data_IF_544822386629
#
_entry.id   IF_544822386629
#
_cell.length_a   1.000
_cell.length_b   1.000
_cell.length_c   1.000
_cell.angle_alpha   90.00
_cell.angle_beta   90.00
_cell.angle_gamma   90.00
#
_symmetry.space_group_name_H-M   'P 1'
#
loop_
_entity.id
_entity.type
_entity.pdbx_description
1 polymer ?
#
# COMPACT_ATOMS: atom_id res chain seq x y z
N UNK A 1 -4.01 19.17 30.86
CA UNK A 1 -4.08 19.24 29.34
C UNK A 1 -2.50 19.34 29.39
N UNK A 2 -1.58 18.89 28.36
CA UNK A 2 -0.21 19.02 28.60
C UNK A 2 -0.44 20.27 27.71
N UNK A 3 0.06 21.55 27.74
CA UNK A 3 0.75 22.43 26.50
C UNK A 3 1.75 21.77 25.86
N UNK A 4 1.43 20.76 25.01
CA UNK A 4 2.27 20.12 24.26
C UNK A 4 2.90 21.28 23.00
N UNK A 5 4.02 21.64 23.34
CA UNK A 5 4.79 22.62 22.82
C UNK A 5 5.41 22.25 21.38
N UNK A 6 4.95 22.47 20.30
CA UNK A 6 5.07 21.86 18.88
C UNK A 6 6.01 22.87 18.37
N UNK A 7 7.24 21.74 17.64
CA UNK A 7 7.90 22.86 16.91
C UNK A 7 7.69 23.39 15.68
N UNK A 8 7.86 24.17 15.08
CA UNK A 8 7.64 24.92 14.60
C UNK A 8 7.85 24.48 12.81
N UNK A 9 7.02 24.17 12.08
CA UNK A 9 7.32 23.37 10.82
C UNK A 9 5.97 22.82 10.08
N UNK A 10 6.54 21.82 8.91
CA UNK A 10 5.53 21.27 8.51
C UNK A 10 4.88 19.61 9.43
N UNK A 11 3.59 19.51 9.59
CA UNK A 11 2.87 18.37 9.87
C UNK A 11 2.01 17.58 9.16
N UNK A 12 2.67 16.13 8.34
CA UNK A 12 1.82 15.41 8.00
C UNK A 12 0.56 15.11 8.66
N UNK A 13 -0.81 15.35 8.39
CA UNK A 13 -1.81 14.88 9.75
C UNK A 13 -2.81 14.16 8.32
N UNK A 14 -2.68 12.73 9.44
CA UNK A 14 -3.83 11.64 8.88
C UNK A 14 -4.90 11.96 9.41
N UNK A 15 -6.01 12.45 8.67
CA UNK A 15 -7.42 12.32 8.63
C UNK A 15 -8.28 11.08 8.54
N UNK A 16 -9.38 11.00 9.37
CA UNK A 16 -10.32 9.44 9.44
C UNK A 16 -10.72 9.42 8.32
N UNK A 17 -11.00 8.32 7.65
CA UNK A 17 -10.84 7.48 6.41
C UNK A 17 -12.90 7.00 6.17
N UNK A 18 -13.55 7.32 7.02
CA UNK A 18 -14.80 7.08 7.71
C UNK A 18 -15.33 7.26 8.42
N UNK A 19 -14.65 7.01 9.47
CA UNK A 19 -14.83 7.23 10.78
C UNK A 19 -14.27 8.09 11.95
N UNK A 20 -15.12 9.36 12.44
CA UNK A 20 -14.32 10.62 12.84
C UNK A 20 -13.62 10.05 14.21
N UNK A 21 -14.26 8.80 14.82
CA UNK A 21 -13.24 8.21 15.88
C UNK A 21 -11.46 7.73 15.74
N UNK A 22 -11.28 8.11 14.30
CA UNK A 22 -10.12 6.87 14.47
C UNK A 22 -8.82 8.38 14.18
N UNK A 23 -9.29 9.83 14.39
CA UNK A 23 -8.51 10.65 14.76
C UNK A 23 -7.84 10.50 15.35
N UNK A 24 -6.40 10.61 15.77
CA UNK A 24 -5.61 10.50 17.08
C UNK A 24 -5.92 12.03 18.04
N UNK A 25 -5.77 11.77 18.85
CA UNK A 25 -5.59 12.90 19.82
C UNK A 25 -4.95 14.47 19.69
N UNK A 26 -3.42 13.32 18.59
CA UNK A 26 -2.25 14.31 18.32
C UNK A 26 -2.70 14.77 17.16
N UNK A 27 -3.68 14.39 16.47
CA UNK A 27 -3.76 14.96 14.83
C UNK A 27 -4.73 15.90 15.57
N UNK A 28 -6.07 16.07 16.51
CA UNK A 28 -6.85 16.97 16.61
C UNK A 28 -5.43 18.29 17.29
N UNK A 29 -4.89 18.04 18.28
CA UNK A 29 -4.21 18.64 18.61
C UNK A 29 -3.18 19.61 18.17
N UNK A 30 -2.63 19.03 16.85
CA UNK A 30 -1.71 19.30 15.62
C UNK A 30 -2.41 20.40 15.09
N UNK A 31 -3.90 20.28 14.45
CA UNK A 31 -4.77 20.77 13.88
C UNK A 31 -5.01 22.46 14.77
N UNK A 32 -5.36 21.92 15.88
CA UNK A 32 -5.94 23.02 16.62
C UNK A 32 -4.22 23.96 17.23
N UNK A 33 -3.36 23.91 16.98
CA UNK A 33 -2.06 24.71 17.06
C UNK A 33 -1.43 24.92 16.28
N UNK A 34 -1.78 24.64 14.33
CA UNK A 34 -1.69 24.81 13.23
C UNK A 34 -1.69 26.23 12.95
N UNK A 35 -1.11 26.87 12.71
CA UNK A 35 -1.10 28.42 12.23
C UNK A 35 -2.02 28.41 10.81
N UNK A 36 -1.72 27.63 9.75
CA UNK A 36 -2.40 27.08 8.19
C UNK A 36 -2.45 25.74 8.31
N UNK A 37 -3.72 25.44 7.72
CA UNK A 37 -4.27 24.01 7.28
C UNK A 37 -4.10 23.76 6.03
N UNK A 38 -3.12 23.72 5.41
CA UNK A 38 -2.80 23.16 3.83
C UNK A 38 -3.99 21.65 3.52
N UNK A 39 -4.22 21.46 2.69
CA UNK A 39 -5.72 20.77 2.29
C UNK A 39 -6.00 20.44 0.56
N UNK A 40 -6.40 19.51 0.31
CA UNK A 40 -6.94 19.46 -1.33
C UNK A 40 -8.17 20.09 -1.47
N UNK A 41 -9.43 19.41 -0.69
CA UNK A 41 -10.42 20.76 -0.49
C UNK A 41 -11.04 20.99 0.73
N UNK A 42 -10.60 22.39 0.34
CA UNK A 42 -11.08 23.11 1.71
C UNK A 42 -12.57 22.98 2.59
N UNK A 43 -13.36 22.64 1.56
CA UNK A 43 -14.73 22.38 2.03
C UNK A 43 -14.79 21.39 2.86
N UNK A 44 -14.07 20.11 2.55
CA UNK A 44 -13.95 18.82 3.00
C UNK A 44 -13.11 18.79 4.62
N UNK A 45 -12.06 19.87 4.54
CA UNK A 45 -11.38 20.10 5.73
C UNK A 45 -12.08 21.09 6.48
N UNK A 46 -12.80 21.73 6.19
CA UNK A 46 -13.88 22.76 6.75
C UNK A 46 -15.06 22.01 7.73
N UNK A 47 -15.59 20.73 6.89
CA UNK A 47 -16.34 19.95 7.92
C UNK A 47 -15.75 19.30 8.86
N UNK A 48 -14.42 18.83 8.63
CA UNK A 48 -13.70 18.14 9.66
C UNK A 48 -13.55 18.68 10.80
N UNK A 49 -12.91 20.15 10.28
CA UNK A 49 -12.52 21.09 11.42
C UNK A 49 -13.89 21.37 12.65
N UNK A 50 -15.27 21.32 12.08
CA UNK A 50 -16.54 22.02 12.39
C UNK A 50 -16.75 21.03 12.99
N UNK A 51 -16.11 19.36 12.57
CA UNK A 51 -17.49 18.43 13.66
C UNK A 51 -15.90 18.03 14.73
N UNK A 52 -14.57 18.75 14.64
CA UNK A 52 -13.70 18.39 16.15
C UNK A 52 -13.91 19.56 16.92
N UNK A 53 -14.78 20.41 16.53
CA UNK A 53 -14.47 21.77 17.15
C UNK A 53 -13.63 22.69 17.63
N UNK A 54 -12.84 22.75 16.20
CA UNK A 54 -12.02 23.61 15.95
C UNK A 54 -12.45 24.76 14.92
N UNK A 55 -12.06 25.76 15.55
CA UNK A 55 -12.59 27.22 14.38
C UNK A 55 -11.39 27.92 14.19
N UNK A 56 -12.03 29.31 13.16
CA UNK A 56 -10.84 30.18 13.00
C UNK A 56 -9.38 29.68 11.97
N UNK A 57 -10.04 28.25 11.71
CA UNK A 57 -8.31 27.78 11.38
C UNK A 57 -8.16 28.87 9.27
N UNK A 58 -7.18 29.46 9.05
CA UNK A 58 -6.44 29.52 7.97
C UNK A 58 -6.36 28.52 6.89
N UNK A 59 -7.59 27.91 6.15
CA UNK A 59 -7.58 27.23 4.83
C UNK A 59 -6.42 27.42 4.08
N UNK A 60 -5.70 26.75 3.65
CA UNK A 60 -4.84 27.27 1.85
C UNK A 60 -5.16 25.43 1.02
N UNK A 61 -5.78 26.11 -0.09
CA UNK A 61 -6.03 24.41 -0.85
C UNK A 61 -4.51 24.21 -1.63
N UNK A 62 -3.74 23.06 -1.28
CA UNK A 62 -2.96 22.47 -1.89
C UNK A 62 -3.32 21.24 -2.50
N UNK A 63 -3.48 20.75 -3.90
CA UNK A 63 -3.19 19.64 -5.01
C UNK A 63 -2.44 19.64 -6.12
N UNK A 64 -2.18 18.60 -6.57
CA UNK A 64 -1.79 18.15 -7.67
C UNK A 64 -1.34 19.45 -9.19
N UNK A 65 -2.55 20.19 -9.54
CA UNK A 65 -3.17 21.04 -10.22
C UNK A 65 -3.13 22.65 -9.78
N UNK A 66 -2.71 22.81 -8.54
CA UNK A 66 -2.12 24.22 -7.86
C UNK A 66 -0.60 24.07 -7.18
N UNK A 67 -0.26 22.93 -7.18
CA UNK A 67 1.11 22.80 -6.41
C UNK A 67 2.46 23.74 -6.70
N UNK A 68 2.47 24.56 -7.97
CA UNK A 68 3.60 24.78 -8.17
C UNK A 68 3.43 26.44 -7.83
N UNK A 69 1.82 26.93 -7.49
CA UNK A 69 1.77 27.94 -6.82
C UNK A 69 1.93 28.24 -5.88
N UNK A 70 1.08 27.33 -4.79
CA UNK A 70 0.95 27.26 -3.75
C UNK A 70 2.15 27.03 -2.49
N UNK A 71 3.04 26.05 -3.19
CA UNK A 71 4.13 25.68 -2.34
C UNK A 71 5.38 26.69 -2.00
N UNK A 72 5.15 27.74 -3.25
CA UNK A 72 6.42 28.93 -2.69
C UNK A 72 5.65 29.76 -1.40
N UNK A 73 4.17 30.00 -1.36
CA UNK A 73 3.72 30.85 -0.14
C UNK A 73 3.36 29.75 0.98
N UNK A 74 3.04 28.45 1.06
CA UNK A 74 3.72 27.47 2.41
C UNK A 74 4.56 27.54 2.71
N UNK A 75 5.78 27.77 1.95
CA UNK A 75 7.06 27.72 2.24
C UNK A 75 7.68 29.08 2.88
N UNK A 76 6.81 30.25 2.35
CA UNK A 76 7.39 31.30 2.81
C UNK A 76 6.49 31.51 4.05
N UNK A 77 5.39 31.06 4.59
CA UNK A 77 4.69 30.62 5.89
C UNK A 77 5.56 30.09 6.91
N UNK A 78 5.92 29.14 6.35
CA UNK A 78 7.16 27.87 6.98
C UNK A 78 8.09 28.97 7.64
N UNK A 79 8.87 29.39 6.80
CA UNK A 79 10.29 30.06 6.61
C UNK A 79 10.11 31.49 8.01
N UNK A 80 8.56 31.99 8.24
CA UNK A 80 8.31 33.14 8.87
C UNK A 80 7.68 32.72 10.36
N UNK A 81 8.32 30.76 10.56
CA UNK A 81 7.83 30.43 11.54
C UNK A 81 6.63 30.11 12.23
N UNK A 82 5.53 30.13 11.44
CA UNK A 82 4.53 29.39 10.89
C UNK A 82 4.34 28.00 11.19
N UNK A 83 3.56 27.37 11.95
CA UNK A 83 3.49 26.03 11.53
C UNK A 83 2.45 25.83 10.83
N UNK A 84 2.39 24.50 9.96
CA UNK A 84 1.24 24.36 9.14
C UNK A 84 1.10 22.94 9.19
N UNK A 85 0.15 22.54 8.99
CA UNK A 85 -0.50 20.90 8.95
C UNK A 85 -0.89 20.77 7.30
N UNK A 86 -0.28 19.52 6.66
CA UNK A 86 -0.95 19.51 5.78
C UNK A 86 -1.82 18.43 6.09
N UNK A 87 -3.16 18.04 5.52
CA UNK A 87 -4.27 17.17 5.11
C UNK A 87 -4.53 16.39 3.79
N UNK A 88 -4.40 15.48 3.76
CA UNK A 88 -5.79 15.06 2.46
C UNK A 88 -7.01 14.73 2.98
N UNK A 89 -8.38 14.82 1.88
CA UNK A 89 -9.38 14.62 2.06
C UNK A 89 -9.39 13.32 3.37
N UNK A 90 -9.06 12.22 3.17
CA UNK A 90 -8.83 11.28 3.99
C UNK A 90 -7.73 10.48 3.84
N UNK A 91 -7.38 10.15 5.25
CA UNK A 91 -6.23 9.24 5.37
C UNK A 91 -4.95 9.67 5.47
N UNK A 92 -3.77 9.25 5.10
CA UNK A 92 -2.41 9.57 5.34
C UNK A 92 -2.04 11.01 4.01
N UNK A 93 -1.45 11.73 3.93
CA UNK A 93 -1.40 12.56 2.82
C UNK A 93 0.18 11.84 2.25
N UNK A 94 0.29 12.71 0.99
CA UNK A 94 1.27 11.69 0.20
C UNK A 94 0.73 10.22 0.16
N UNK A 95 0.27 9.95 0.26
CA UNK A 95 -0.43 8.25 -0.16
C UNK A 95 -1.04 8.23 -1.42
N UNK A 96 -1.16 7.84 -2.56
CA UNK A 96 -1.97 8.38 -3.41
C UNK A 96 -2.47 10.13 -3.62
N UNK A 97 -2.24 10.94 -2.82
CA UNK A 97 -2.08 12.27 -2.68
C UNK A 97 -1.24 13.22 -3.04
N UNK A 98 -1.77 15.01 -2.72
CA UNK A 98 -0.44 15.66 -2.67
C UNK A 98 0.28 15.88 -1.94
N UNK A 99 1.78 16.40 -1.65
CA UNK A 99 2.62 16.79 -1.03
C UNK A 99 3.59 16.25 -1.17
N UNK A 100 4.12 15.65 -1.94
CA UNK A 100 5.72 14.84 -2.08
C UNK A 100 6.59 16.06 -2.59
N UNK A 101 6.16 17.08 -3.43
CA UNK A 101 6.62 18.21 -3.82
C UNK A 101 7.05 19.40 -2.45
N UNK A 102 5.74 19.40 -1.77
CA UNK A 102 6.42 20.21 -0.77
C UNK A 102 7.14 19.78 0.45
N UNK A 103 7.07 18.79 0.55
CA UNK A 103 7.99 17.96 1.39
C UNK A 103 9.24 17.67 0.86
N UNK A 104 9.84 17.65 -0.06
CA UNK A 104 10.36 17.92 -0.75
C UNK A 104 11.47 19.04 -0.63
N UNK A 105 10.79 20.42 -1.23
CA UNK A 105 11.25 21.69 -0.52
C UNK A 105 11.38 22.03 0.88
N UNK A 106 10.67 21.20 1.63
CA UNK A 106 10.67 21.93 3.01
C UNK A 106 12.20 21.61 3.55
N UNK A 107 12.35 20.01 3.10
CA UNK A 107 13.81 19.00 3.21
C UNK A 107 15.13 19.63 3.07
N UNK A 108 14.52 20.08 1.81
CA UNK A 108 15.92 20.93 1.34
C UNK A 108 16.00 22.23 1.70
N UNK A 109 15.04 22.76 2.23
CA UNK A 109 15.52 24.51 3.07
C UNK A 109 15.75 24.11 4.37
N UNK A 110 16.09 22.84 4.81
CA UNK A 110 15.61 22.85 6.39
C UNK A 110 14.93 23.22 7.70
N UNK A 111 13.49 23.09 6.57
CA UNK A 111 12.63 23.25 7.33
C UNK A 111 12.10 21.88 8.21
N UNK A 112 11.68 21.86 9.37
CA UNK A 112 11.30 20.73 10.23
C UNK A 112 9.78 20.46 9.39
N UNK A 113 9.87 18.75 9.25
CA UNK A 113 8.95 18.18 9.12
C UNK A 113 8.50 16.83 9.79
N UNK A 114 7.33 17.04 10.22
CA UNK A 114 7.07 15.18 11.04
C UNK A 114 5.41 14.92 10.20
N UNK A 115 5.54 13.59 11.02
CA UNK A 115 3.97 12.87 10.59
C UNK A 115 3.50 12.46 11.76
N UNK A 116 2.16 12.74 12.02
CA UNK A 116 0.92 12.70 12.74
C UNK A 116 0.87 11.31 11.98
N UNK A 117 0.57 10.39 12.61
CA UNK A 117 0.00 8.38 11.95
C UNK A 117 -1.67 8.85 12.42
N UNK A 118 -2.09 8.25 11.55
CA UNK A 118 -3.70 7.56 11.43
C UNK A 118 -4.07 6.72 10.38
N UNK A 119 -5.28 6.77 10.73
CA UNK A 119 -6.24 5.86 9.67
C UNK A 119 -5.47 5.93 8.07
N UNK A 120 -5.32 4.70 8.12
CA UNK A 120 -4.79 4.09 6.21
C UNK A 120 -5.52 3.46 5.50
N UNK A 121 -6.48 3.51 4.43
CA UNK A 121 -7.09 2.58 4.04
C UNK A 121 -6.18 0.99 3.42
N UNK A 122 -5.06 1.33 2.83
CA UNK A 122 -4.58 0.30 2.17
C UNK A 122 -4.07 -0.87 3.65
N UNK A 123 -3.49 -0.27 4.59
CA UNK A 123 -2.68 -1.36 5.79
C UNK A 123 -4.12 -1.98 6.35
N UNK A 124 -5.29 -1.12 6.26
CA UNK A 124 -6.56 -1.77 7.26
C UNK A 124 -6.91 -2.70 6.72
N UNK A 125 -6.71 -2.89 5.04
CA UNK A 125 -7.01 -3.74 4.27
C UNK A 125 -6.23 -4.93 4.07
N UNK A 126 -5.01 -4.21 4.52
CA UNK A 126 -4.08 -5.42 4.27
C UNK A 126 -3.74 -6.25 5.57
N UNK A 127 -4.56 -5.81 6.82
CA UNK A 127 -4.70 -6.45 8.01
C UNK A 127 -6.45 -7.35 7.89
N UNK A 128 -7.38 -6.83 7.40
CA UNK A 128 -8.04 -7.32 6.94
C UNK A 128 -8.75 -8.54 5.48
N UNK A 129 -7.33 -8.75 5.38
CA UNK A 129 -7.39 -9.41 4.44
C UNK A 129 -7.26 -11.30 4.39
N UNK A 130 -6.34 -11.01 5.09
CA UNK A 130 -5.81 -12.53 6.16
C UNK A 130 -4.90 -12.88 5.21
N UNK A 131 -4.05 -12.08 4.13
CA UNK A 131 -3.24 -12.81 3.57
C UNK A 131 -1.53 -12.26 4.10
N UNK A 132 -0.52 -12.98 3.71
CA UNK A 132 0.52 -12.57 4.20
C UNK A 132 0.93 -11.07 4.31
N UNK A 133 1.00 -10.40 5.41
CA UNK A 133 1.72 -9.14 5.78
C UNK A 133 2.84 -8.78 5.62
N UNK A 134 3.88 -9.87 5.65
CA UNK A 134 5.37 -9.50 6.30
C UNK A 134 6.29 -8.93 5.22
N UNK A 135 5.64 -8.93 3.92
CA UNK A 135 6.13 -8.50 2.47
C UNK A 135 4.53 -7.76 1.65
N UNK A 136 4.48 -6.68 1.26
CA UNK A 136 3.60 -6.39 0.57
C UNK A 136 3.70 -4.62 -0.28
N UNK A 137 3.07 -4.65 -1.37
CA UNK A 137 3.49 -3.83 -2.28
C UNK A 137 2.04 -3.21 -2.52
N UNK A 138 2.35 -1.78 -2.15
CA UNK A 138 0.77 -0.66 -2.17
C UNK A 138 1.35 0.02 -4.31
N UNK A 139 0.42 -0.21 -4.85
CA UNK A 139 0.56 0.44 -6.38
C UNK A 139 -0.30 1.61 -6.49
N UNK A 140 -1.26 2.23 -5.20
CA UNK A 140 -2.23 2.75 -5.53
C UNK A 140 -3.36 2.50 -6.95
N UNK A 141 -3.48 3.30 -7.56
CA UNK A 141 -4.82 2.89 -8.41
C UNK A 141 -3.94 2.58 -10.05
N UNK A 142 -4.23 1.36 -10.60
CA UNK A 142 -4.28 0.89 -11.66
C UNK A 142 -4.42 1.99 -13.06
N UNK A 143 -3.75 1.95 -13.88
CA UNK A 143 -4.36 2.59 -15.34
C UNK A 143 -5.92 2.61 -15.51
N UNK A 144 -6.94 3.19 -16.07
CA UNK A 144 -8.11 2.81 -16.58
C UNK A 144 -8.18 2.28 -18.15
N UNK A 145 -7.24 2.53 -18.47
CA UNK A 145 -7.11 1.51 -20.37
C UNK A 145 -6.86 0.38 -19.74
N UNK A 146 -7.22 -0.95 -20.21
CA UNK A 146 -7.38 -2.39 -20.12
C UNK A 146 -6.09 -2.55 -20.29
N UNK A 147 -5.49 -2.72 -21.91
CA UNK A 147 -4.12 -2.19 -22.12
C UNK A 147 -2.93 -1.89 -21.40
N UNK A 148 -3.20 -0.56 -20.82
CA UNK A 148 -1.91 -0.56 -19.72
C UNK A 148 -1.94 -0.84 -18.56
N UNK A 149 -3.31 -1.46 -18.61
CA UNK A 149 -3.53 -2.02 -16.62
C UNK A 149 -2.68 -3.42 -16.69
N UNK A 150 -3.24 -4.20 -17.96
CA UNK A 150 -2.49 -5.39 -17.71
C UNK A 150 -0.90 -4.87 -18.06
N UNK A 151 -0.21 -3.93 -18.61
CA UNK A 151 1.06 -3.75 -18.89
C UNK A 151 1.87 -3.56 -17.25
N UNK A 152 1.23 -3.12 -16.69
CA UNK A 152 1.33 -2.32 -15.20
C UNK A 152 1.16 -3.55 -14.57
N UNK A 153 0.09 -4.78 -14.61
CA UNK A 153 0.10 -5.77 -13.79
C UNK A 153 0.94 -7.10 -14.29
N UNK A 154 1.77 -6.84 -15.35
CA UNK A 154 2.53 -8.11 -16.25
C UNK A 154 3.97 -7.41 -15.37
N UNK A 155 4.13 -6.10 -15.08
CA UNK A 155 5.55 -5.54 -13.82
C UNK A 155 5.63 -6.24 -12.62
N UNK A 156 3.86 -6.23 -11.84
CA UNK A 156 3.96 -6.76 -10.71
C UNK A 156 4.14 -8.39 -10.53
N UNK A 157 3.36 -9.26 -11.95
CA UNK A 157 3.05 -10.59 -11.45
C UNK A 157 4.08 -11.19 -10.84
N UNK A 158 5.44 -11.30 -10.82
CA UNK A 158 6.63 -11.80 -10.35
C UNK A 158 7.08 -11.54 -8.48
N UNK A 159 6.51 -10.19 -8.28
CA UNK A 159 6.96 -9.45 -7.20
C UNK A 159 6.58 -10.96 -6.04
N UNK A 160 7.22 -10.97 -5.47
CA UNK A 160 6.94 -12.12 -4.18
C UNK A 160 6.87 -11.32 -2.80
N UNK A 161 5.30 -10.57 -2.98
CA UNK A 161 4.76 -9.65 -2.04
C UNK A 161 3.36 -9.57 -2.29
N UNK A 162 2.58 -9.12 -1.39
CA UNK A 162 1.25 -9.45 -1.35
C UNK A 162 0.93 -7.91 -1.68
N UNK A 163 0.11 -8.16 -2.93
CA UNK A 163 -0.25 -6.39 -3.70
C UNK A 163 -1.55 -5.72 -3.48
N UNK A 164 -1.11 -4.30 -3.09
CA UNK A 164 -2.50 -3.46 -2.60
C UNK A 164 -2.91 -2.67 -3.85
N UNK A 165 -4.24 -2.68 -4.06
CA UNK A 165 -4.76 -1.14 -4.66
C UNK A 165 -5.81 -0.91 -4.16
N UNK A 166 -5.69 0.31 -4.96
CA UNK A 166 -6.94 1.09 -5.06
C UNK A 166 -7.95 1.14 -6.00
N UNK A 167 -9.18 0.84 -5.97
CA UNK A 167 -9.92 0.67 -6.99
C UNK A 167 -11.54 1.58 -7.20
N UNK A 168 -11.98 2.11 -7.67
CA UNK A 168 -13.60 2.40 -8.01
C UNK A 168 -14.18 1.43 -8.87
N UNK A 169 -16.26 1.70 -8.02
CA UNK A 169 -16.62 0.73 -8.24
C UNK A 169 -17.37 0.21 -9.55
N UNK A 170 -17.04 1.07 -10.52
CA UNK A 170 -16.68 1.15 -11.72
C UNK A 170 -16.49 0.55 -12.17
N UNK A 171 -14.88 0.10 -11.88
CA UNK A 171 -13.78 -0.28 -12.48
C UNK A 171 -13.64 -1.93 -12.24
N UNK A 172 -14.42 -2.05 -10.93
CA UNK A 172 -13.97 -3.24 -10.18
C UNK A 172 -13.87 -4.67 -11.08
N UNK A 173 -15.07 -4.26 -11.72
CA UNK A 173 -15.44 -6.11 -12.27
C UNK A 173 -13.84 -6.07 -13.53
N UNK A 174 -14.35 -5.06 -14.71
CA UNK A 174 -12.73 -5.15 -15.56
C UNK A 174 -11.68 -5.84 -14.71
N UNK A 175 -11.28 -4.63 -13.47
CA UNK A 175 -9.89 -5.10 -13.04
C UNK A 175 -9.99 -6.16 -12.47
N UNK A 176 -10.92 -6.74 -11.63
CA UNK A 176 -10.85 -8.24 -11.39
C UNK A 176 -10.46 -9.26 -12.88
N UNK A 177 -10.86 -9.08 -13.78
CA UNK A 177 -10.68 -9.48 -14.84
C UNK A 177 -9.42 -9.72 -14.94
N UNK A 178 -9.16 -8.58 -15.19
CA UNK A 178 -7.31 -8.37 -15.96
C UNK A 178 -6.17 -8.91 -15.34
N UNK A 179 -6.65 -8.48 -13.72
CA UNK A 179 -5.76 -9.19 -12.46
C UNK A 179 -5.68 -11.09 -12.98
N UNK A 180 -6.82 -11.58 -13.34
CA UNK A 180 -7.72 -12.88 -12.75
C UNK A 180 -6.31 -13.75 -14.38
N UNK A 181 -6.38 -12.39 -15.26
CA UNK A 181 -5.65 -13.01 -16.78
C UNK A 181 -4.26 -12.48 -16.46
N UNK A 182 -3.78 -11.64 -15.74
CA UNK A 182 -2.49 -11.56 -15.99
C UNK A 182 -1.69 -12.33 -14.73
N UNK A 183 -2.17 -11.99 -12.98
CA UNK A 183 -1.80 -12.78 -12.20
C UNK A 183 -1.99 -14.14 -12.17
N UNK A 184 -2.95 -14.76 -12.49
CA UNK A 184 -3.43 -16.03 -12.80
C UNK A 184 -4.56 -15.66 -11.18
N UNK A 185 -5.13 -16.90 -11.25
CA UNK A 185 -6.06 -17.38 -9.92
C UNK A 185 -5.53 -17.27 -8.64
N UNK A 186 -4.94 -15.77 -8.12
CA UNK A 186 -4.79 -15.83 -6.82
C UNK A 186 -5.79 -15.56 -5.77
N UNK A 187 -5.46 -16.07 -4.88
CA UNK A 187 -6.15 -15.99 -2.90
C UNK A 187 -5.95 -14.34 -3.41
N UNK A 188 -7.36 -13.48 -3.38
CA UNK A 188 -7.74 -12.10 -3.14
C UNK A 188 -8.41 -11.69 -2.11
N UNK A 189 -8.88 -10.70 -1.88
CA UNK A 189 -9.53 -9.59 -0.77
C UNK A 189 -10.08 -8.55 -0.98
N UNK A 190 -11.61 -8.41 -1.35
CA UNK A 190 -12.03 -7.03 -1.98
C UNK A 190 -12.49 -6.54 -0.01
N UNK A 191 -11.86 -5.31 0.03
CA UNK A 191 -12.47 -4.59 1.24
C UNK A 191 -12.86 -3.53 0.74
N UNK A 192 -13.93 -2.87 1.14
CA UNK A 192 -14.59 -1.89 0.96
C UNK A 192 -15.65 -1.27 2.44
N UNK A 193 -15.46 0.42 2.16
CA UNK A 193 -16.35 1.14 2.78
C UNK A 193 -15.50 0.55 4.52
N UNK A 194 -14.32 1.35 4.55
CA UNK A 194 -13.36 0.40 5.60
C UNK A 194 -13.82 1.79 6.76
N UNK A 195 -13.86 0.89 7.82
CA UNK A 195 -14.74 2.28 9.00
C UNK A 195 -16.06 2.22 8.69
N UNK A 196 -16.72 2.36 7.79
CA UNK A 196 -18.21 3.13 7.81
C UNK A 196 -18.83 1.59 8.25
N UNK A 197 -20.43 2.06 8.08
CA UNK A 197 -21.52 1.87 8.05
C UNK A 197 -21.33 0.29 7.58
N UNK A 198 -21.39 0.52 5.86
CA UNK A 198 -21.07 -1.07 5.15
C UNK A 198 -20.14 -1.40 5.06
N UNK A 199 -18.86 -1.76 5.68
CA UNK A 199 -17.48 -1.99 5.86
C UNK A 199 -17.93 -3.23 5.67
N UNK A 200 -17.53 -4.26 4.26
CA UNK A 200 -17.66 -5.60 3.98
C UNK A 200 -15.91 -5.73 3.68
N UNK A 201 -15.50 -6.84 4.20
CA UNK A 201 -14.26 -7.80 3.55
C UNK A 201 -14.77 -9.26 2.49
N UNK A 202 -14.73 -9.45 1.30
CA UNK A 202 -14.95 -10.36 0.66
C UNK A 202 -13.56 -11.50 0.39
N UNK A 203 -13.62 -12.24 0.70
CA UNK A 203 -12.20 -13.07 0.48
C UNK A 203 -12.48 -14.21 -0.56
N UNK A 204 -11.85 -14.41 -1.25
CA UNK A 204 -11.41 -15.98 -2.28
C UNK A 204 -10.65 -15.95 -3.23
N UNK A 205 -10.65 -16.97 -4.30
CA UNK A 205 -9.58 -16.28 -5.22
C UNK A 205 -10.29 -15.40 -6.61
N UNK A 206 -9.10 -15.03 -7.26
CA UNK A 206 -9.90 -13.58 -7.80
C UNK A 206 -10.86 -13.89 -9.05
N UNK A 207 -10.93 -15.30 -9.55
CA UNK A 207 -12.11 -15.99 -10.15
C UNK A 207 -13.68 -16.14 -9.42
N UNK A 208 -13.09 -16.72 -8.43
CA UNK A 208 -14.12 -16.78 -7.21
C UNK A 208 -15.27 -15.89 -6.98
N UNK A 209 -14.38 -14.56 -6.53
CA UNK A 209 -14.70 -13.34 -6.21
C UNK A 209 -15.56 -12.53 -7.57
N UNK A 210 -14.90 -12.62 -8.74
CA UNK A 210 -15.72 -12.35 -9.82
C UNK A 210 -17.26 -13.27 -9.98
N UNK A 211 -17.41 -14.40 -10.15
CA UNK A 211 -18.28 -15.00 -9.98
C UNK A 211 -19.45 -14.77 -9.09
N UNK A 212 -18.92 -14.65 -7.57
CA UNK A 212 -19.56 -14.32 -6.43
C UNK A 212 -20.10 -12.70 -6.60
N UNK A 213 -19.68 -11.98 -7.31
CA UNK A 213 -19.95 -10.43 -7.94
C UNK A 213 -21.08 -10.83 -8.86
N UNK A 214 -21.14 -11.15 -9.83
CA UNK A 214 -21.75 -11.51 -10.74
C UNK A 214 -23.42 -12.19 -10.23
N UNK A 215 -23.12 -13.00 -9.52
CA UNK A 215 -24.00 -13.44 -8.34
C UNK A 215 -25.15 -12.74 -8.15
N UNK A 216 -24.26 -11.89 -6.87
CA UNK A 216 -25.09 -10.61 -6.05
C UNK A 216 -24.51 -9.53 -5.88
N UNK A 217 -24.33 -8.95 -7.27
CA UNK A 217 -24.56 -7.55 -7.29
C UNK A 217 -23.02 -6.72 -7.00
N UNK A 218 -22.12 -6.24 -7.85
CA UNK A 218 -21.44 -5.42 -7.69
C UNK A 218 -20.97 -4.51 -6.38
N UNK A 219 -20.16 -4.34 -6.00
CA UNK A 219 -20.09 -3.39 -4.68
C UNK A 219 -20.39 -1.81 -5.12
N UNK A 220 -20.75 -1.07 -4.14
CA UNK A 220 -20.50 0.28 -4.24
C UNK A 220 -19.68 0.76 -2.87
N UNK A 221 -19.05 2.07 -3.23
CA UNK A 221 -18.09 2.62 -2.23
C UNK A 221 -16.86 2.52 -2.36
N UNK A 222 -15.74 3.07 -1.45
CA UNK A 222 -14.54 2.85 -1.73
C UNK A 222 -14.10 1.63 -1.60
N UNK A 223 -13.00 0.75 -2.30
CA UNK A 223 -12.74 -0.47 -2.28
C UNK A 223 -10.81 -0.24 -2.72
N UNK A 224 -10.69 -1.29 -1.36
CA UNK A 224 -9.33 -2.10 -2.21
C UNK A 224 -9.26 -3.46 -2.03
N UNK A 225 -8.13 -3.43 -2.99
CA UNK A 225 -8.10 -4.92 -3.47
C UNK A 225 -6.45 -5.16 -3.00
N UNK A 226 -6.38 -6.49 -2.42
CA UNK A 226 -5.56 -6.95 -1.97
C UNK A 226 -5.25 -8.64 -2.39
N UNK A 227 -3.95 -8.55 -3.25
CA UNK A 227 -3.58 -9.83 -3.94
C UNK A 227 -2.74 -10.65 -3.30
N UNK A 228 -2.80 -11.97 -2.91
CA UNK A 228 -1.39 -13.06 -2.65
C UNK A 228 -0.37 -12.82 -3.25
N UNK A 229 0.66 -12.67 -3.02
CA UNK A 229 2.24 -13.08 -4.02
C UNK A 229 1.81 -14.07 -4.57
N UNK A 230 2.79 -14.26 -5.99
CA UNK A 230 2.77 -15.44 -6.69
C UNK A 230 2.79 -16.67 -5.68
N UNK A 231 2.39 -18.08 -6.23
CA UNK A 231 2.76 -19.25 -5.20
C UNK A 231 4.39 -19.11 -5.23
N UNK A 232 4.98 -19.81 -4.60
CA UNK A 232 6.43 -20.32 -4.63
C UNK A 232 6.16 -21.21 -5.66
N UNK A 233 7.13 -21.06 -6.99
CA UNK A 233 7.50 -22.32 -7.80
C UNK A 233 8.17 -23.19 -6.56
N UNK A 234 8.02 -24.33 -6.42
CA UNK A 234 8.69 -25.20 -6.09
C UNK A 234 9.44 -25.56 -7.14
N UNK A 235 10.52 -25.88 -6.95
CA UNK A 235 11.09 -26.66 -8.06
C UNK A 235 10.81 -27.51 -8.84
N UNK A 236 10.66 -27.64 -10.08
CA UNK A 236 10.24 -29.05 -10.99
C UNK A 236 10.91 -30.37 -10.07
N UNK A 237 11.07 -31.59 -9.64
CA UNK A 237 11.69 -32.59 -9.30
C UNK A 237 12.85 -32.41 -10.51
N UNK A 238 12.78 -32.07 -12.08
CA UNK A 238 13.76 -32.06 -13.00
C UNK A 238 15.15 -30.90 -12.56
N UNK A 239 14.28 -30.02 -12.21
CA UNK A 239 15.40 -28.65 -11.63
C UNK A 239 15.92 -28.80 -10.95
N UNK A 240 15.48 -29.83 -10.04
CA UNK A 240 16.31 -30.04 -8.82
C UNK A 240 17.72 -30.82 -9.02
N UNK A 241 17.43 -31.94 -9.93
CA UNK A 241 18.42 -32.59 -10.50
C UNK A 241 19.52 -32.28 -11.55
N UNK A 242 18.66 -31.61 -12.52
CA UNK A 242 19.73 -30.32 -12.85
C UNK A 242 20.90 -29.82 -12.34
N UNK A 243 20.18 -29.01 -11.28
CA UNK A 243 20.86 -28.31 -10.68
C UNK A 243 22.15 -29.38 -9.76
N UNK A 244 21.67 -29.76 -8.83
CA UNK A 244 22.41 -31.22 -8.39
C UNK A 244 23.69 -31.63 -9.38
N UNK A 245 23.21 -32.37 -10.18
CA UNK A 245 23.99 -32.96 -11.14
C UNK A 245 25.19 -31.62 -11.54
N UNK A 246 24.98 -30.88 -11.92
CA UNK A 246 25.81 -29.49 -11.84
C UNK A 246 26.58 -29.10 -11.05
N UNK A 247 26.21 -29.20 -9.93
CA UNK A 247 27.13 -28.95 -8.76
C UNK A 247 27.71 -30.02 -8.62
N UNK A 248 27.35 -31.20 -8.75
CA UNK A 248 28.55 -32.40 -8.35
C UNK A 248 29.26 -32.02 -9.04
N UNK A 249 29.72 -31.62 -10.19
CA UNK A 249 30.76 -31.82 -11.07
C UNK A 249 31.77 -30.81 -10.43
N UNK A 250 31.75 -30.32 -9.51
CA UNK A 250 32.94 -29.11 -8.99
C UNK A 250 33.15 -29.54 -7.51
N UNK A 251 31.91 -29.84 -6.68
CA UNK A 251 31.79 -29.67 -5.70
C UNK A 251 31.21 -31.44 -4.96
N UNK A 252 31.55 -31.37 -3.13
CA UNK A 252 31.33 -32.28 -2.40
C UNK A 252 29.82 -32.41 -2.51
N UNK A 253 29.06 -33.81 -2.41
CA UNK A 253 27.81 -34.67 -2.52
C UNK A 253 27.44 -33.40 -1.36
N UNK A 254 27.86 -32.82 -0.22
CA UNK A 254 27.57 -32.39 0.95
C UNK A 254 27.25 -30.87 0.46
N UNK A 255 27.86 -30.21 -0.33
CA UNK A 255 28.37 -29.11 -0.69
C UNK A 255 27.40 -28.69 -2.01
N UNK A 256 27.19 -29.22 -2.96
CA UNK A 256 26.45 -29.41 -3.79
C UNK A 256 24.54 -29.42 -3.18
N UNK A 257 24.77 -30.22 -2.31
CA UNK A 257 23.40 -30.73 -1.83
C UNK A 257 22.66 -28.97 -1.16
N UNK A 258 23.62 -28.54 -0.54
CA UNK A 258 23.35 -27.38 0.02
C UNK A 258 23.54 -25.92 -0.75
N UNK A 259 24.03 -25.91 -1.97
CA UNK A 259 23.74 -24.89 -3.10
C UNK A 259 22.95 -25.01 -3.49
N UNK A 260 22.48 -26.24 -4.13
CA UNK A 260 20.67 -27.16 -4.63
C UNK A 260 19.65 -26.61 -4.19
N UNK A 261 19.45 -26.86 -2.30
CA UNK A 261 18.51 -26.51 -1.38
C UNK A 261 18.75 -24.64 -1.99
N UNK A 262 19.69 -24.08 -1.44
CA UNK A 262 19.75 -22.79 -1.84
C UNK A 262 19.09 -21.67 -2.81
N UNK A 263 19.40 -22.58 -3.78
CA UNK A 263 19.01 -21.91 -5.20
C UNK A 263 17.38 -22.90 -5.48
N UNK A 264 17.24 -23.88 -5.19
CA UNK A 264 15.46 -24.44 -5.00
C UNK A 264 14.68 -24.25 -4.15
N UNK A 265 15.31 -23.82 -3.06
CA UNK A 265 13.87 -23.52 -1.59
C UNK A 265 14.05 -24.85 -0.93
N UNK A 266 14.03 -26.27 -2.05
CA UNK A 266 14.09 -27.44 -1.79
C UNK A 266 14.64 -27.95 -0.44
N UNK A 267 14.09 -28.49 0.83
CA UNK A 267 14.65 -28.64 1.84
C UNK A 267 15.81 -29.41 1.87
N UNK A 268 17.09 -29.03 2.95
CA UNK A 268 18.18 -29.28 2.29
C UNK A 268 18.68 -30.60 2.65
N UNK A 269 17.40 -31.53 3.71
CA UNK A 269 17.72 -33.23 3.95
C UNK A 269 17.10 -33.78 2.86
N UNK A 270 15.94 -32.96 1.80
CA UNK A 270 15.54 -34.68 0.71
C UNK A 270 16.50 -34.04 -0.37
N UNK A 271 17.24 -32.77 -0.90
CA UNK A 271 18.38 -32.61 -1.56
C UNK A 271 19.09 -33.51 -1.45
N UNK A 272 19.78 -33.61 0.03
CA UNK A 272 20.69 -34.43 0.21
C UNK A 272 20.72 -35.38 -0.13
N UNK A 273 19.54 -36.55 -0.03
CA UNK A 273 19.08 -37.71 -0.16
C UNK A 273 19.17 -37.83 -1.80
N UNK A 274 18.67 -37.14 -2.56
CA UNK A 274 18.51 -37.21 -3.65
C UNK A 274 20.36 -36.99 -4.63
N UNK A 275 20.93 -36.22 -3.97
CA UNK A 275 22.28 -35.70 -4.76
C UNK A 275 23.11 -36.85 -4.20
N UNK A 276 22.98 -37.98 -3.26
CA UNK A 276 23.67 -39.13 -3.12
C UNK A 276 23.05 -40.06 -3.98
N UNK A 277 21.94 -40.40 -4.38
CA UNK A 277 21.21 -41.01 -5.37
C UNK A 277 21.97 -40.89 -6.69
N UNK A 278 21.97 -39.62 -7.09
CA UNK A 278 22.62 -39.09 -8.50
C UNK A 278 23.96 -39.28 -8.39
N UNK A 279 24.52 -39.26 -7.41
CA UNK A 279 26.16 -39.25 -7.32
C UNK A 279 26.68 -41.00 -7.65
N UNK A 280 25.71 -41.75 -7.00
CA UNK A 280 25.54 -43.74 -6.84
C UNK A 280 25.54 -43.92 -8.19
N UNK A 281 24.77 -43.54 -9.23
CA UNK A 281 24.23 -44.14 -10.39
C UNK A 281 22.52 -44.56 -9.97
N UNK A 282 21.77 -44.54 -9.27
CA UNK A 282 20.76 -45.05 -8.91
C UNK A 282 19.50 -44.22 -9.14
N UNK A 283 19.73 -43.39 -10.28
CA UNK A 283 18.45 -42.54 -10.70
C UNK A 283 18.57 -43.45 -12.43
#
# INVERSE_FOLDING_TARGET
MSDAFFIKGLYLVATPIGNLGDISARAVDVLKSADTVACEDTRNTQKLLTLLGIAGKKLTAYHNFNAEKACPKILERLRNNEMVALVSDAGMPLVSDPGYKLVQECIDNGIYVTSVPGACAFLTALQLSGLPSHRFLFNGFLPPKTTARKKELEILANVPATLIFYESPQRLAETLADMADVLGNRQAAVVREITKKFEQTVRGTLSGLIDGYRQNGWPKGEIVIVVAPPAEEKAAPADIDAVIKRALETMTVKDAAAFAAQQTGAPKKDVYKRALELKNGQA
#
